data_IF_229412461512
#
_entry.id   IF_229412461512
#
_cell.length_a   1.000
_cell.length_b   1.000
_cell.length_c   1.000
_cell.angle_alpha   90.00
_cell.angle_beta   90.00
_cell.angle_gamma   90.00
#
_symmetry.space_group_name_H-M   'P 1'
#
loop_
_entity.id
_entity.type
_entity.pdbx_description
1 polymer ?
2 non-polymer ?
3 non-polymer ?
4 water ?
#
# COMPACT_ATOMS: atom_id res chain seq x y z
N UNK A 7 25.15 -20.76 16.64
CA UNK A 7 24.98 -19.83 17.75
C UNK A 7 23.79 -18.88 17.51
N UNK A 8 23.27 -18.84 16.26
CA UNK A 8 22.11 -18.03 15.87
C UNK A 8 20.85 -18.55 16.55
N UNK A 9 20.81 -19.88 16.82
CA UNK A 9 19.72 -20.55 17.51
C UNK A 9 19.70 -20.13 18.99
N UNK A 10 20.84 -20.22 19.70
CA UNK A 10 20.94 -19.88 21.12
C UNK A 10 20.61 -18.42 21.41
N UNK A 11 21.01 -17.50 20.52
CA UNK A 11 20.69 -16.08 20.66
C UNK A 11 19.17 -15.90 20.70
N UNK A 12 18.43 -16.62 19.82
CA UNK A 12 16.96 -16.58 19.75
C UNK A 12 16.31 -17.09 21.05
N UNK A 13 16.97 -18.05 21.72
CA UNK A 13 16.48 -18.58 22.99
C UNK A 13 16.69 -17.55 24.09
N UNK A 14 17.88 -16.91 24.12
CA UNK A 14 18.20 -15.87 25.12
C UNK A 14 17.27 -14.68 24.97
N UNK A 15 16.94 -14.32 23.72
CA UNK A 15 16.03 -13.21 23.41
C UNK A 15 14.64 -13.50 23.95
N UNK A 16 14.07 -14.66 23.59
CA UNK A 16 12.72 -15.03 24.03
C UNK A 16 12.66 -15.15 25.57
N UNK A 17 13.74 -15.65 26.23
CA UNK A 17 13.78 -15.77 27.69
C UNK A 17 13.78 -14.38 28.34
N UNK A 18 14.56 -13.45 27.77
CA UNK A 18 14.59 -12.07 28.27
C UNK A 18 13.19 -11.46 28.18
N UNK A 19 12.52 -11.60 27.02
CA UNK A 19 11.19 -11.02 26.79
C UNK A 19 10.16 -11.53 27.78
N UNK A 20 10.11 -12.85 28.01
CA UNK A 20 9.14 -13.41 28.94
C UNK A 20 9.46 -12.99 30.39
N UNK A 21 10.76 -12.85 30.79
CA UNK A 21 11.09 -12.40 32.14
C UNK A 21 10.65 -10.95 32.37
N UNK A 22 10.70 -10.13 31.32
CA UNK A 22 10.23 -8.75 31.36
C UNK A 22 8.71 -8.72 31.56
N UNK A 23 7.95 -9.55 30.81
CA UNK A 23 6.48 -9.62 30.93
C UNK A 23 6.04 -10.12 32.30
N UNK A 24 6.90 -10.90 32.97
CA UNK A 24 6.60 -11.47 34.28
C UNK A 24 7.10 -10.56 35.42
N UNK A 25 7.59 -9.37 35.06
CA UNK A 25 8.10 -8.40 36.03
C UNK A 25 9.35 -8.86 36.76
N UNK A 26 10.14 -9.75 36.13
CA UNK A 26 11.36 -10.32 36.72
C UNK A 26 12.64 -9.73 36.13
N UNK A 27 12.51 -8.91 35.08
CA UNK A 27 13.65 -8.27 34.45
C UNK A 27 13.22 -6.92 33.89
N UNK A 28 14.14 -5.98 33.89
CA UNK A 28 13.88 -4.62 33.41
C UNK A 28 14.18 -4.49 31.92
N UNK A 29 13.34 -3.76 31.17
CA UNK A 29 13.63 -3.56 29.75
C UNK A 29 14.15 -2.17 29.51
N UNK A 30 14.91 -1.98 28.41
CA UNK A 30 15.28 -0.66 27.96
C UNK A 30 13.99 0.01 27.49
N UNK A 31 13.70 1.20 28.01
CA UNK A 31 12.50 1.93 27.58
C UNK A 31 12.70 2.39 26.16
N UNK A 32 11.64 2.31 25.32
CA UNK A 32 11.77 2.63 23.91
C UNK A 32 10.48 3.30 23.43
N UNK A 33 9.91 4.19 24.27
CA UNK A 33 8.63 4.82 23.99
C UNK A 33 8.67 5.81 22.81
N UNK A 34 9.78 6.56 22.65
CA UNK A 34 9.91 7.50 21.53
C UNK A 34 9.89 6.77 20.17
N UNK A 35 10.72 5.72 20.01
CA UNK A 35 10.72 4.96 18.76
C UNK A 35 9.36 4.27 18.54
N UNK A 36 8.69 3.80 19.62
CA UNK A 36 7.37 3.17 19.53
C UNK A 36 6.35 4.12 18.90
N UNK A 37 6.41 5.43 19.25
CA UNK A 37 5.53 6.44 18.65
C UNK A 37 5.80 6.56 17.13
N UNK A 38 7.10 6.49 16.72
CA UNK A 38 7.53 6.51 15.32
C UNK A 38 7.07 5.26 14.57
N UNK A 39 7.17 4.08 15.24
CA UNK A 39 6.71 2.81 14.67
C UNK A 39 5.19 2.87 14.50
N UNK A 40 4.46 3.46 15.47
CA UNK A 40 3.00 3.63 15.39
C UNK A 40 2.59 4.46 14.16
N UNK A 41 3.33 5.56 13.88
CA UNK A 41 3.08 6.40 12.71
C UNK A 41 3.31 5.62 11.45
N UNK A 42 4.39 4.81 11.43
CA UNK A 42 4.72 3.95 10.29
C UNK A 42 3.60 2.94 10.03
N UNK A 43 3.07 2.27 11.09
CA UNK A 43 1.99 1.28 10.89
C UNK A 43 0.70 1.92 10.42
N UNK A 44 0.40 3.14 10.91
CA UNK A 44 -0.79 3.89 10.54
C UNK A 44 -0.69 4.25 9.06
N UNK A 45 0.48 4.76 8.62
CA UNK A 45 0.76 5.13 7.24
C UNK A 45 0.60 3.92 6.33
N UNK A 46 1.16 2.75 6.75
CA UNK A 46 1.03 1.56 5.92
C UNK A 46 -0.44 1.11 5.82
N UNK A 47 -1.19 1.16 6.92
CA UNK A 47 -2.59 0.74 7.00
C UNK A 47 -3.47 1.62 6.11
N UNK A 48 -3.21 2.94 6.15
CA UNK A 48 -3.87 3.94 5.33
C UNK A 48 -3.60 3.63 3.86
N UNK A 49 -2.32 3.39 3.55
CA UNK A 49 -1.88 3.05 2.19
C UNK A 49 -2.55 1.80 1.68
N UNK A 50 -2.60 0.74 2.53
CA UNK A 50 -3.25 -0.52 2.13
C UNK A 50 -4.76 -0.29 1.87
N UNK A 51 -5.41 0.51 2.74
CA UNK A 51 -6.83 0.80 2.61
C UNK A 51 -7.12 1.54 1.29
N UNK A 52 -6.34 2.62 0.97
CA UNK A 52 -6.50 3.35 -0.30
C UNK A 52 -6.25 2.40 -1.48
N UNK A 53 -5.23 1.55 -1.37
CA UNK A 53 -4.94 0.57 -2.41
C UNK A 53 -6.16 -0.34 -2.68
N UNK A 54 -6.82 -0.86 -1.61
CA UNK A 54 -8.01 -1.74 -1.79
C UNK A 54 -9.18 -0.96 -2.33
N UNK A 55 -9.28 0.33 -1.95
CA UNK A 55 -10.34 1.18 -2.47
C UNK A 55 -10.17 1.40 -3.96
N UNK A 56 -8.92 1.59 -4.41
CA UNK A 56 -8.63 1.84 -5.83
C UNK A 56 -8.91 0.59 -6.68
N UNK A 57 -8.61 -0.60 -6.14
CA UNK A 57 -8.95 -1.85 -6.85
C UNK A 57 -10.47 -1.96 -6.94
N UNK A 58 -11.19 -1.61 -5.86
CA UNK A 58 -12.67 -1.63 -5.85
C UNK A 58 -13.23 -0.60 -6.87
N UNK A 59 -12.61 0.59 -6.94
CA UNK A 59 -12.99 1.63 -7.91
C UNK A 59 -12.84 1.08 -9.35
N UNK A 60 -11.69 0.45 -9.65
CA UNK A 60 -11.47 -0.15 -10.97
C UNK A 60 -12.53 -1.25 -11.27
N UNK A 61 -12.83 -2.11 -10.28
CA UNK A 61 -13.86 -3.15 -10.43
C UNK A 61 -15.24 -2.50 -10.69
N UNK A 62 -15.57 -1.38 -10.00
CA UNK A 62 -16.84 -0.66 -10.24
C UNK A 62 -16.91 -0.03 -11.64
N UNK A 63 -15.77 0.43 -12.15
CA UNK A 63 -15.70 0.99 -13.52
C UNK A 63 -16.06 -0.12 -14.51
N UNK A 64 -15.52 -1.34 -14.31
CA UNK A 64 -15.80 -2.49 -15.20
C UNK A 64 -17.29 -2.86 -15.16
N UNK A 65 -17.93 -2.71 -13.98
CA UNK A 65 -19.38 -2.96 -13.79
C UNK A 65 -20.14 -1.92 -14.59
N UNK A 66 -19.74 -0.62 -14.47
CA UNK A 66 -20.37 0.49 -15.18
C UNK A 66 -20.25 0.26 -16.70
N UNK A 67 -19.07 -0.13 -17.16
CA UNK A 67 -18.76 -0.43 -18.56
C UNK A 67 -19.69 -1.52 -19.08
N UNK A 68 -19.77 -2.66 -18.38
CA UNK A 68 -20.59 -3.77 -18.82
C UNK A 68 -22.07 -3.38 -18.89
N UNK A 69 -22.57 -2.62 -17.90
CA UNK A 69 -23.99 -2.24 -17.92
C UNK A 69 -24.26 -1.29 -19.07
N UNK A 70 -23.30 -0.39 -19.36
CA UNK A 70 -23.41 0.54 -20.49
C UNK A 70 -23.41 -0.26 -21.80
N UNK A 71 -22.53 -1.29 -21.89
CA UNK A 71 -22.42 -2.16 -23.06
C UNK A 71 -23.74 -2.91 -23.29
N UNK A 72 -24.37 -3.42 -22.20
CA UNK A 72 -25.65 -4.15 -22.20
C UNK A 72 -26.76 -3.28 -22.79
N UNK A 73 -26.86 -2.00 -22.35
CA UNK A 73 -27.86 -1.05 -22.87
C UNK A 73 -27.62 -0.82 -24.37
N UNK A 74 -26.36 -0.52 -24.73
CA UNK A 74 -25.98 -0.22 -26.13
C UNK A 74 -26.21 -1.42 -27.06
N UNK A 75 -26.00 -2.66 -26.56
CA UNK A 75 -26.23 -3.87 -27.35
C UNK A 75 -27.74 -4.06 -27.64
N UNK A 76 -28.60 -3.88 -26.63
CA UNK A 76 -30.05 -3.98 -26.81
C UNK A 76 -30.51 -2.88 -27.77
N UNK A 77 -29.98 -1.65 -27.60
CA UNK A 77 -30.35 -0.56 -28.51
C UNK A 77 -29.99 -0.95 -29.94
N UNK A 78 -28.79 -1.49 -30.15
CA UNK A 78 -28.41 -1.91 -31.52
C UNK A 78 -29.30 -3.01 -32.07
N UNK A 79 -29.75 -3.97 -31.22
CA UNK A 79 -30.66 -5.06 -31.61
C UNK A 79 -32.02 -4.54 -32.07
N UNK A 80 -32.54 -3.50 -31.39
CA UNK A 80 -33.88 -2.97 -31.63
C UNK A 80 -33.89 -1.86 -32.70
N UNK A 81 -32.70 -1.31 -33.03
CA UNK A 81 -32.52 -0.25 -34.01
C UNK A 81 -32.45 -0.88 -35.41
N UNK A 82 -33.57 -0.81 -36.16
CA UNK A 82 -33.61 -1.40 -37.49
C UNK A 82 -32.56 -0.82 -38.44
N UNK A 83 -31.97 -1.67 -39.30
CA UNK A 83 -31.01 -1.20 -40.30
C UNK A 83 -31.72 -0.39 -41.40
N UNK A 84 -33.07 -0.33 -41.37
CA UNK A 84 -33.83 0.52 -42.28
C UNK A 84 -33.73 1.97 -41.82
N UNK A 85 -33.34 2.19 -40.55
CA UNK A 85 -33.39 3.53 -39.99
C UNK A 85 -32.14 4.33 -40.20
N UNK A 86 -32.32 5.64 -40.42
CA UNK A 86 -31.22 6.63 -40.48
C UNK A 86 -30.55 6.67 -39.12
N UNK A 87 -29.21 6.79 -39.11
CA UNK A 87 -28.44 6.82 -37.87
C UNK A 87 -27.90 5.47 -37.44
N UNK A 88 -28.34 4.38 -38.11
CA UNK A 88 -27.93 2.99 -37.77
C UNK A 88 -26.41 2.82 -37.83
N UNK A 89 -25.77 3.31 -38.90
CA UNK A 89 -24.33 3.15 -39.07
C UNK A 89 -23.58 4.03 -38.07
N UNK A 90 -24.07 5.26 -37.85
CA UNK A 90 -23.47 6.15 -36.86
C UNK A 90 -23.59 5.54 -35.44
N UNK A 91 -24.74 4.90 -35.14
CA UNK A 91 -24.94 4.23 -33.84
C UNK A 91 -23.87 3.15 -33.59
N UNK A 92 -23.55 2.33 -34.64
CA UNK A 92 -22.50 1.32 -34.51
C UNK A 92 -21.19 1.92 -34.11
N UNK A 93 -20.81 3.08 -34.73
CA UNK A 93 -19.54 3.75 -34.41
C UNK A 93 -19.55 4.25 -32.95
N UNK A 94 -20.69 4.80 -32.48
CA UNK A 94 -20.81 5.28 -31.11
C UNK A 94 -20.61 4.13 -30.13
N UNK A 95 -21.29 3.01 -30.38
CA UNK A 95 -21.27 1.83 -29.51
C UNK A 95 -19.83 1.24 -29.46
N UNK A 96 -19.17 1.15 -30.62
CA UNK A 96 -17.77 0.66 -30.68
C UNK A 96 -16.80 1.56 -29.92
N UNK A 97 -16.88 2.89 -30.14
CA UNK A 97 -16.00 3.87 -29.53
C UNK A 97 -16.27 4.03 -28.05
N UNK A 98 -17.53 3.86 -27.61
CA UNK A 98 -17.89 3.86 -26.19
C UNK A 98 -17.15 2.73 -25.50
N UNK A 99 -17.20 1.52 -26.08
CA UNK A 99 -16.52 0.35 -25.51
C UNK A 99 -14.99 0.60 -25.42
N UNK A 100 -14.39 1.21 -26.48
CA UNK A 100 -12.96 1.52 -26.53
C UNK A 100 -12.57 2.52 -25.44
N UNK A 101 -13.40 3.57 -25.21
CA UNK A 101 -13.10 4.54 -24.15
C UNK A 101 -13.11 3.88 -22.78
N UNK A 102 -14.12 3.01 -22.50
CA UNK A 102 -14.16 2.32 -21.20
C UNK A 102 -12.91 1.44 -20.99
N UNK A 103 -12.55 0.67 -22.01
CA UNK A 103 -11.37 -0.22 -21.94
C UNK A 103 -10.08 0.58 -21.73
N UNK A 104 -9.92 1.69 -22.46
CA UNK A 104 -8.72 2.52 -22.33
C UNK A 104 -8.64 3.10 -20.92
N UNK A 105 -9.77 3.60 -20.42
CA UNK A 105 -9.88 4.17 -19.06
C UNK A 105 -9.54 3.11 -18.01
N UNK A 106 -10.07 1.87 -18.16
CA UNK A 106 -9.77 0.77 -17.20
C UNK A 106 -8.27 0.41 -17.22
N UNK A 107 -7.67 0.26 -18.42
CA UNK A 107 -6.23 -0.05 -18.55
C UNK A 107 -5.35 1.06 -17.93
N UNK A 108 -5.71 2.34 -18.16
CA UNK A 108 -4.91 3.47 -17.65
C UNK A 108 -5.10 3.61 -16.12
N UNK A 109 -6.30 3.38 -15.62
CA UNK A 109 -6.52 3.38 -14.17
C UNK A 109 -5.66 2.31 -13.53
N UNK A 110 -5.66 1.09 -14.11
CA UNK A 110 -4.87 -0.02 -13.56
C UNK A 110 -3.39 0.33 -13.57
N UNK A 111 -2.92 0.98 -14.65
CA UNK A 111 -1.51 1.28 -14.81
C UNK A 111 -1.04 2.49 -14.03
N UNK A 112 -1.80 3.59 -14.06
CA UNK A 112 -1.38 4.87 -13.47
C UNK A 112 -1.79 5.08 -12.03
N UNK A 113 -2.84 4.43 -11.57
CA UNK A 113 -3.34 4.62 -10.22
C UNK A 113 -3.17 3.36 -9.38
N UNK A 114 -3.71 2.23 -9.83
CA UNK A 114 -3.66 0.99 -9.02
C UNK A 114 -2.20 0.50 -8.89
N UNK A 115 -1.47 0.41 -10.01
CA UNK A 115 -0.07 -0.05 -9.99
C UNK A 115 0.80 0.91 -9.20
N UNK A 116 0.64 2.23 -9.39
CA UNK A 116 1.40 3.22 -8.61
C UNK A 116 1.19 2.99 -7.12
N UNK A 117 -0.05 2.74 -6.71
CA UNK A 117 -0.34 2.50 -5.29
C UNK A 117 0.27 1.16 -4.84
N UNK A 118 0.23 0.13 -5.69
CA UNK A 118 0.80 -1.17 -5.33
C UNK A 118 2.30 -1.00 -5.02
N UNK A 119 3.03 -0.22 -5.86
CA UNK A 119 4.47 0.00 -5.73
C UNK A 119 4.79 0.73 -4.40
N UNK A 120 3.97 1.71 -4.05
CA UNK A 120 4.14 2.47 -2.80
C UNK A 120 3.96 1.55 -1.60
N UNK A 121 2.88 0.75 -1.61
CA UNK A 121 2.57 -0.15 -0.49
C UNK A 121 3.64 -1.24 -0.36
N UNK A 122 4.13 -1.79 -1.47
CA UNK A 122 5.16 -2.85 -1.45
C UNK A 122 6.47 -2.38 -0.79
N UNK A 123 6.77 -1.05 -0.78
CA UNK A 123 8.01 -0.49 -0.20
C UNK A 123 8.08 -0.61 1.33
N UNK A 124 6.94 -0.76 2.00
CA UNK A 124 6.88 -0.86 3.47
C UNK A 124 7.41 -2.20 4.00
N UNK A 125 7.43 -3.27 3.16
CA UNK A 125 7.84 -4.62 3.59
C UNK A 125 9.29 -4.69 4.11
N UNK A 126 10.27 -4.12 3.38
CA UNK A 126 11.67 -4.12 3.77
C UNK A 126 11.88 -3.25 5.02
N UNK A 127 11.17 -2.10 5.13
CA UNK A 127 11.28 -1.23 6.31
C UNK A 127 10.71 -1.96 7.54
N UNK A 128 9.55 -2.61 7.41
CA UNK A 128 8.96 -3.40 8.52
C UNK A 128 9.94 -4.48 8.99
N UNK A 129 10.63 -5.18 8.06
CA UNK A 129 11.65 -6.20 8.42
C UNK A 129 12.79 -5.58 9.24
N UNK A 130 13.21 -4.33 8.87
CA UNK A 130 14.26 -3.58 9.58
C UNK A 130 13.77 -3.18 10.98
N UNK A 131 12.49 -2.76 11.09
CA UNK A 131 11.92 -2.38 12.40
C UNK A 131 11.91 -3.63 13.31
N UNK A 132 11.46 -4.78 12.77
CA UNK A 132 11.42 -6.06 13.50
C UNK A 132 12.86 -6.45 13.96
N UNK A 133 13.84 -6.34 13.07
CA UNK A 133 15.24 -6.65 13.37
C UNK A 133 15.74 -5.73 14.50
N UNK A 134 15.53 -4.39 14.37
CA UNK A 134 15.91 -3.43 15.41
C UNK A 134 15.34 -3.87 16.78
N UNK A 135 14.08 -4.30 16.78
CA UNK A 135 13.39 -4.82 17.97
C UNK A 135 14.12 -5.98 18.60
N UNK A 136 14.52 -6.95 17.77
CA UNK A 136 15.26 -8.14 18.19
C UNK A 136 16.63 -7.77 18.76
N UNK A 137 17.32 -6.80 18.14
CA UNK A 137 18.66 -6.34 18.61
C UNK A 137 18.54 -5.62 19.94
N UNK A 138 17.43 -4.89 20.16
CA UNK A 138 17.21 -4.25 21.46
C UNK A 138 17.00 -5.31 22.55
N UNK A 139 16.25 -6.39 22.23
CA UNK A 139 16.05 -7.47 23.22
C UNK A 139 17.42 -8.20 23.48
N UNK A 140 18.25 -8.41 22.43
CA UNK A 140 19.62 -8.97 22.56
C UNK A 140 20.45 -8.15 23.52
N UNK A 141 20.33 -6.80 23.45
CA UNK A 141 21.07 -5.91 24.33
C UNK A 141 20.63 -6.12 25.78
N UNK A 142 19.31 -6.13 26.05
CA UNK A 142 18.82 -6.35 27.43
C UNK A 142 19.15 -7.75 27.91
N UNK A 143 19.08 -8.75 27.03
CA UNK A 143 19.50 -10.11 27.38
C UNK A 143 21.01 -10.10 27.79
N UNK A 144 21.86 -9.37 27.02
CA UNK A 144 23.30 -9.29 27.34
C UNK A 144 23.52 -8.56 28.68
N UNK A 145 22.70 -7.52 28.98
CA UNK A 145 22.80 -6.84 30.28
C UNK A 145 22.42 -7.79 31.43
N UNK A 146 21.30 -8.51 31.27
CA UNK A 146 20.80 -9.44 32.30
C UNK A 146 21.83 -10.53 32.60
N UNK A 147 22.45 -11.11 31.56
CA UNK A 147 23.51 -12.13 31.69
C UNK A 147 24.77 -11.53 32.38
N UNK A 148 25.20 -10.34 31.95
CA UNK A 148 26.36 -9.66 32.54
C UNK A 148 26.15 -9.41 34.05
N UNK A 149 24.96 -8.97 34.43
CA UNK A 149 24.63 -8.65 35.82
C UNK A 149 24.59 -9.95 36.65
N UNK A 150 24.07 -11.04 36.08
CA UNK A 150 24.05 -12.33 36.78
C UNK A 150 25.49 -12.87 36.98
N UNK A 151 26.36 -12.77 35.94
CA UNK A 151 27.76 -13.24 35.99
C UNK A 151 28.54 -12.42 37.04
N UNK A 152 28.35 -11.08 37.04
CA UNK A 152 29.02 -10.18 37.97
C UNK A 152 28.52 -10.38 39.42
N UNK A 153 27.25 -10.76 39.59
CA UNK A 153 26.67 -10.96 40.93
C UNK A 153 26.90 -12.37 41.47
N UNK A 154 27.53 -13.27 40.69
CA UNK A 154 27.81 -14.65 41.10
C UNK A 154 28.76 -14.70 42.31
N UNK A 155 28.63 -15.77 43.14
CA UNK A 155 29.49 -15.98 44.30
C UNK A 155 30.91 -16.33 43.84
N UNK A 156 31.01 -17.23 42.84
CA UNK A 156 32.27 -17.67 42.26
C UNK A 156 32.65 -16.76 41.09
N UNK A 157 33.62 -15.86 41.32
CA UNK A 157 34.11 -14.91 40.30
C UNK A 157 34.82 -15.67 39.17
N UNK A 158 34.35 -15.45 37.93
CA UNK A 158 34.91 -16.06 36.73
C UNK A 158 35.23 -14.96 35.72
N UNK A 159 36.50 -14.54 35.69
CA UNK A 159 37.04 -13.47 34.83
C UNK A 159 36.81 -13.74 33.34
N UNK A 160 36.94 -15.01 32.90
CA UNK A 160 36.73 -15.42 31.50
C UNK A 160 35.23 -15.33 31.11
N UNK A 161 34.32 -15.67 32.03
CA UNK A 161 32.89 -15.61 31.82
C UNK A 161 32.46 -14.14 31.80
N UNK A 162 33.07 -13.33 32.69
CA UNK A 162 32.83 -11.89 32.79
C UNK A 162 33.23 -11.22 31.48
N UNK A 163 34.45 -11.52 30.98
CA UNK A 163 34.99 -10.95 29.74
C UNK A 163 34.10 -11.27 28.53
N UNK A 164 33.54 -12.49 28.49
CA UNK A 164 32.68 -12.88 27.36
C UNK A 164 31.37 -12.13 27.44
N UNK A 165 30.82 -11.99 28.67
CA UNK A 165 29.56 -11.28 28.86
C UNK A 165 29.74 -9.79 28.47
N UNK A 166 30.91 -9.22 28.76
CA UNK A 166 31.20 -7.81 28.43
C UNK A 166 31.35 -7.59 26.95
N UNK A 167 31.93 -8.54 26.21
CA UNK A 167 32.06 -8.42 24.76
C UNK A 167 30.68 -8.53 24.12
N UNK A 168 29.82 -9.47 24.60
CA UNK A 168 28.47 -9.64 24.08
C UNK A 168 27.64 -8.36 24.31
N UNK A 169 27.85 -7.69 25.45
CA UNK A 169 27.18 -6.41 25.76
C UNK A 169 27.53 -5.39 24.68
N UNK A 170 28.85 -5.21 24.44
CA UNK A 170 29.35 -4.24 23.46
C UNK A 170 28.85 -4.52 22.06
N UNK A 171 28.88 -5.79 21.64
CA UNK A 171 28.42 -6.17 20.30
C UNK A 171 26.93 -5.88 20.16
N UNK A 172 26.11 -6.20 21.19
CA UNK A 172 24.66 -5.95 21.16
C UNK A 172 24.33 -4.48 21.10
N UNK A 173 25.08 -3.63 21.82
CA UNK A 173 24.87 -2.18 21.77
C UNK A 173 25.12 -1.64 20.36
N UNK A 174 26.28 -1.97 19.77
CA UNK A 174 26.65 -1.49 18.42
C UNK A 174 25.64 -1.94 17.35
N UNK A 175 25.24 -3.22 17.33
CA UNK A 175 24.35 -3.70 16.27
C UNK A 175 22.96 -3.03 16.42
N UNK A 176 22.50 -2.86 17.67
CA UNK A 176 21.22 -2.19 17.90
C UNK A 176 21.30 -0.75 17.40
N UNK A 177 22.34 -0.02 17.80
CA UNK A 177 22.48 1.39 17.41
C UNK A 177 22.63 1.57 15.88
N UNK A 178 23.26 0.59 15.16
CA UNK A 178 23.32 0.67 13.68
C UNK A 178 21.90 0.70 13.09
N UNK A 179 21.03 -0.21 13.55
CA UNK A 179 19.65 -0.30 13.07
C UNK A 179 18.82 0.87 13.53
N UNK A 180 19.04 1.30 14.79
CA UNK A 180 18.32 2.44 15.33
C UNK A 180 18.67 3.70 14.50
N UNK A 181 19.95 3.95 14.22
CA UNK A 181 20.36 5.12 13.42
C UNK A 181 19.76 5.12 12.00
N UNK A 182 19.76 3.94 11.36
CA UNK A 182 19.23 3.76 10.01
C UNK A 182 17.73 4.08 9.99
N UNK A 183 16.96 3.52 10.94
CA UNK A 183 15.50 3.73 10.97
C UNK A 183 15.09 5.12 11.41
N UNK A 184 15.88 5.75 12.29
CA UNK A 184 15.54 7.11 12.70
C UNK A 184 15.77 8.10 11.57
N UNK A 185 16.63 7.74 10.61
CA UNK A 185 16.88 8.54 9.42
C UNK A 185 15.79 8.24 8.33
N UNK A 186 15.45 6.95 8.13
CA UNK A 186 14.47 6.57 7.11
C UNK A 186 13.01 6.91 7.43
N UNK A 187 12.54 6.60 8.64
CA UNK A 187 11.12 6.74 9.00
C UNK A 187 10.48 8.13 8.76
N UNK A 188 11.08 9.28 9.17
CA UNK A 188 10.43 10.57 8.91
C UNK A 188 10.36 10.89 7.41
N UNK A 189 11.36 10.47 6.63
CA UNK A 189 11.39 10.73 5.18
C UNK A 189 10.26 9.91 4.51
N UNK A 190 10.11 8.66 4.93
CA UNK A 190 9.04 7.79 4.42
C UNK A 190 7.67 8.34 4.81
N UNK A 191 7.56 8.79 6.05
CA UNK A 191 6.32 9.36 6.56
C UNK A 191 5.92 10.59 5.77
N UNK A 192 6.87 11.47 5.47
CA UNK A 192 6.58 12.66 4.68
C UNK A 192 6.20 12.33 3.24
N UNK A 193 6.73 11.20 2.68
CA UNK A 193 6.49 10.78 1.29
C UNK A 193 5.03 10.38 1.01
N UNK A 194 4.20 10.17 2.03
CA UNK A 194 2.79 9.83 1.86
C UNK A 194 2.07 10.96 1.12
N UNK A 195 2.49 12.22 1.35
CA UNK A 195 1.94 13.41 0.72
C UNK A 195 2.13 13.31 -0.82
N UNK A 196 3.36 13.10 -1.26
CA UNK A 196 3.68 12.95 -2.69
C UNK A 196 2.92 11.81 -3.32
N UNK A 197 2.69 10.74 -2.54
CA UNK A 197 1.94 9.58 -3.04
C UNK A 197 0.50 10.00 -3.35
N UNK A 198 -0.15 10.66 -2.41
CA UNK A 198 -1.55 11.09 -2.57
C UNK A 198 -1.69 12.09 -3.74
N UNK A 199 -0.73 13.02 -3.85
CA UNK A 199 -0.70 13.99 -4.95
C UNK A 199 -0.68 13.22 -6.28
N UNK A 200 0.26 12.27 -6.43
CA UNK A 200 0.38 11.51 -7.71
C UNK A 200 -0.90 10.76 -8.01
N UNK A 201 -1.40 9.97 -7.06
CA UNK A 201 -2.61 9.16 -7.28
C UNK A 201 -3.79 10.02 -7.74
N UNK A 202 -4.11 11.10 -7.01
CA UNK A 202 -5.29 11.85 -7.32
C UNK A 202 -5.09 12.79 -8.54
N UNK A 203 -3.87 13.22 -8.84
CA UNK A 203 -3.67 13.99 -10.09
C UNK A 203 -3.78 13.05 -11.29
N UNK A 204 -3.39 11.78 -11.12
CA UNK A 204 -3.51 10.79 -12.21
C UNK A 204 -4.99 10.45 -12.47
N UNK A 205 -5.75 10.14 -11.41
CA UNK A 205 -7.19 9.90 -11.52
C UNK A 205 -7.86 11.12 -12.17
N UNK A 206 -7.53 12.34 -11.69
CA UNK A 206 -8.12 13.57 -12.25
C UNK A 206 -7.81 13.71 -13.75
N UNK A 207 -6.55 13.55 -14.16
CA UNK A 207 -6.19 13.68 -15.59
C UNK A 207 -6.97 12.68 -16.46
N UNK A 208 -7.04 11.41 -16.02
CA UNK A 208 -7.71 10.33 -16.77
C UNK A 208 -9.22 10.58 -16.90
N UNK A 209 -9.86 11.07 -15.81
CA UNK A 209 -11.31 11.37 -15.83
C UNK A 209 -11.57 12.57 -16.69
N UNK A 210 -10.65 13.56 -16.71
CA UNK A 210 -10.95 14.70 -17.60
C UNK A 210 -11.02 14.24 -19.07
N UNK A 211 -10.07 13.39 -19.52
CA UNK A 211 -10.10 12.84 -20.91
C UNK A 211 -11.38 12.07 -21.10
N UNK A 212 -11.70 11.19 -20.09
CA UNK A 212 -12.89 10.36 -20.13
C UNK A 212 -14.14 11.19 -20.29
N UNK A 213 -14.31 12.30 -19.52
CA UNK A 213 -15.49 13.15 -19.63
C UNK A 213 -15.57 13.82 -20.97
N UNK A 214 -14.44 14.40 -21.45
CA UNK A 214 -14.43 15.10 -22.72
C UNK A 214 -14.78 14.14 -23.88
N UNK A 215 -14.14 12.97 -23.91
CA UNK A 215 -14.40 12.02 -25.01
C UNK A 215 -15.82 11.42 -24.91
N UNK A 216 -16.28 11.06 -23.70
CA UNK A 216 -17.63 10.53 -23.52
C UNK A 216 -18.68 11.58 -23.87
N UNK A 217 -18.41 12.87 -23.54
CA UNK A 217 -19.37 13.95 -23.88
C UNK A 217 -19.59 14.04 -25.39
N UNK A 218 -18.52 13.79 -26.17
CA UNK A 218 -18.62 13.86 -27.65
C UNK A 218 -19.52 12.77 -28.16
N UNK A 219 -19.30 11.51 -27.74
CA UNK A 219 -20.14 10.38 -28.18
C UNK A 219 -21.58 10.52 -27.70
N UNK A 220 -21.74 11.02 -26.47
CA UNK A 220 -23.04 11.27 -25.85
C UNK A 220 -23.84 12.33 -26.65
N UNK A 221 -23.14 13.38 -27.15
CA UNK A 221 -23.78 14.39 -27.99
C UNK A 221 -24.24 13.74 -29.34
N UNK A 222 -23.39 12.86 -29.93
CA UNK A 222 -23.69 12.14 -31.17
C UNK A 222 -24.92 11.24 -30.99
N UNK A 223 -25.07 10.66 -29.79
CA UNK A 223 -26.21 9.80 -29.47
C UNK A 223 -27.52 10.60 -29.59
N UNK A 224 -27.54 11.82 -29.04
CA UNK A 224 -28.72 12.69 -29.14
C UNK A 224 -28.99 12.96 -30.63
N UNK A 225 -27.95 13.21 -31.40
CA UNK A 225 -28.11 13.54 -32.83
C UNK A 225 -28.62 12.32 -33.66
N UNK A 226 -28.24 11.10 -33.26
CA UNK A 226 -28.71 9.85 -33.88
C UNK A 226 -30.23 9.77 -33.68
N UNK A 227 -30.69 10.04 -32.45
CA UNK A 227 -32.12 10.02 -32.14
C UNK A 227 -32.86 11.12 -32.90
N UNK A 228 -32.24 12.32 -33.07
CA UNK A 228 -32.87 13.40 -33.86
C UNK A 228 -33.07 12.97 -35.31
N UNK A 229 -32.07 12.26 -35.88
CA UNK A 229 -32.15 11.76 -37.26
C UNK A 229 -33.25 10.72 -37.41
N UNK A 230 -33.36 9.82 -36.41
CA UNK A 230 -34.37 8.78 -36.37
C UNK A 230 -35.77 9.40 -36.31
N UNK A 231 -35.94 10.41 -35.43
CA UNK A 231 -37.21 11.11 -35.27
C UNK A 231 -37.62 11.83 -36.55
N UNK A 232 -36.69 12.58 -37.20
CA UNK A 232 -36.93 13.32 -38.44
C UNK A 232 -37.34 12.40 -39.59
N UNK A 233 -36.67 11.25 -39.73
CA UNK A 233 -37.03 10.27 -40.77
C UNK A 233 -38.50 9.85 -40.64
N UNK A 234 -39.01 9.70 -39.42
CA UNK A 234 -40.38 9.23 -39.21
C UNK A 234 -41.40 10.35 -38.93
N UNK A 235 -40.99 11.61 -39.14
CA UNK A 235 -41.82 12.79 -38.89
C UNK A 235 -42.92 12.92 -39.93
N UNK A 236 -44.10 13.39 -39.51
CA UNK A 236 -45.28 13.56 -40.39
C UNK A 236 -45.09 14.77 -41.31
X LIG B 1 18.10 -6.10 31.61
X LIG B 1 17.02 -6.96 31.85
X LIG B 1 19.03 -6.19 32.81
X LIG B 1 18.51 -5.44 33.86
X LIG C 1 -10.03 7.58 -21.69
X LIG C 1 -8.86 7.68 -22.49
X LIG C 1 -9.63 7.54 -20.19
X LIG C 1 -8.73 8.55 -19.83
X LIG D 1 20.42 0.45 23.92
X LIG D 1 21.53 1.22 23.55
X LIG D 1 19.74 1.15 25.08
X LIG D 1 19.42 2.50 24.73
X LIG E 1 -25.52 6.46 -42.44
X LIG E 1 -26.56 6.11 -41.18
X LIG E 1 -27.77 6.86 -41.43
X LIG E 1 -25.90 6.51 -39.96
X LIG E 1 -26.82 4.67 -41.22
X LIG F 1 22.30 -11.96 12.62
X LIG F 1 20.99 -11.36 12.37
X LIG F 1 20.15 -11.68 13.60
X LIG F 1 18.46 -11.47 13.48
X LIG F 1 17.87 -12.78 13.63
X LIG F 1 18.21 -10.87 12.18
X LIG F 1 18.09 -10.57 14.57
#
# INVERSE_FOLDING_TARGET
SMGLFAKQVQKKFSRAQEKVLQKLGKAVETKDERFEQSASNFYQQQAEGHKLYKDLKNFLSAVKVMHESSKRVSETLQEIYSSEWDGHEELKAIVWNNDLLWEDYEEKLADQAVRTMEIYVAQFSEIKERIAKRGRKLVDYDSARHHLEAVQNAKKKDEAKTAKAEEEFNKAQTVFEDLNQELLEELPILYNSRIGCYVTIFQNISNLRDVFYREMSKLNHNLYEVMSKLERQHSNK
EDO C1 O1 C2 O2
EDO C1 O1 C2 O2
EDO C1 O1 C2 O2
EPE C10 S O1S O2S O3S
EPE N1 C9 C10 S O1S O2S O3S
#
